data_IF_432609469619
#
_entry.id   IF_432609469619
#
_cell.length_a   1.000
_cell.length_b   1.000
_cell.length_c   1.000
_cell.angle_alpha   90.00
_cell.angle_beta   90.00
_cell.angle_gamma   90.00
#
_symmetry.space_group_name_H-M   'P 1'
#
loop_
_entity.id
_entity.type
_entity.pdbx_description
1 polymer ?
#
# COMPACT_ATOMS: atom_id res chain seq x y z
N UNK A 1 -10.42 -14.69 62.85
CA UNK A 1 -9.11 -15.53 61.72
C UNK A 1 -10.33 -15.27 60.63
N UNK A 2 -11.56 -14.32 60.12
CA UNK A 2 -10.01 -13.53 59.07
C UNK A 2 -9.97 -14.68 57.56
N UNK A 3 -11.01 -14.57 56.33
CA UNK A 3 -10.78 -14.23 55.62
C UNK A 3 -12.39 -14.02 54.46
N UNK A 4 -12.97 -12.92 54.60
CA UNK A 4 -12.90 -12.17 53.48
C UNK A 4 -13.07 -12.52 52.03
N UNK A 5 -14.11 -12.46 51.04
CA UNK A 5 -14.98 -12.04 50.55
C UNK A 5 -14.08 -11.74 49.04
N UNK A 6 -14.53 -12.25 48.05
CA UNK A 6 -13.75 -12.46 46.87
C UNK A 6 -15.07 -12.54 45.75
N UNK A 7 -15.74 -11.60 45.37
CA UNK A 7 -16.57 -10.99 44.41
C UNK A 7 -16.19 -9.55 43.93
N UNK A 8 -15.57 -9.89 42.87
CA UNK A 8 -15.17 -9.24 41.58
C UNK A 8 -15.26 -9.87 40.55
N UNK A 9 -16.43 -9.87 39.40
CA UNK A 9 -16.03 -10.00 38.17
C UNK A 9 -16.13 -8.63 37.74
N UNK A 10 -14.85 -8.10 37.17
CA UNK A 10 -14.52 -6.85 36.59
C UNK A 10 -15.40 -6.99 35.19
N UNK A 11 -16.42 -6.79 34.81
CA UNK A 11 -17.24 -6.54 33.81
C UNK A 11 -16.80 -5.35 33.28
N UNK A 12 -15.66 -5.51 32.27
CA UNK A 12 -14.99 -4.02 31.49
C UNK A 12 -16.13 -3.77 30.54
N UNK A 13 -16.77 -3.12 31.09
CA UNK A 13 -18.30 -2.55 30.62
C UNK A 13 -17.46 -1.44 28.88
N UNK A 14 -17.78 -2.22 27.97
CA UNK A 14 -16.83 -1.74 27.35
C UNK A 14 -17.38 -0.18 26.53
N UNK A 15 -16.71 0.53 26.51
CA UNK A 15 -16.92 1.93 26.80
C UNK A 15 -17.59 2.90 24.90
N UNK A 16 -18.24 3.84 25.68
CA UNK A 16 -18.85 3.67 24.60
C UNK A 16 -18.00 4.47 23.40
N UNK A 17 -17.24 4.46 23.64
CA UNK A 17 -16.24 5.06 22.82
C UNK A 17 -15.63 3.67 21.57
N UNK A 18 -15.09 2.59 22.53
CA UNK A 18 -15.17 1.03 21.90
C UNK A 18 -16.28 1.11 21.31
N UNK A 19 -17.61 0.71 21.33
CA UNK A 19 -18.62 0.76 20.97
C UNK A 19 -18.62 1.56 19.22
N UNK A 20 -18.89 2.83 19.76
CA UNK A 20 -18.36 4.10 18.37
C UNK A 20 -17.79 3.85 17.58
N UNK A 21 -16.32 3.13 18.11
CA UNK A 21 -15.16 2.73 17.22
C UNK A 21 -15.53 1.79 16.05
N UNK A 22 -15.93 0.85 17.10
CA UNK A 22 -16.25 -0.85 16.23
C UNK A 22 -17.20 -0.27 14.89
N UNK A 23 -18.19 0.37 15.38
CA UNK A 23 -19.48 0.77 14.75
C UNK A 23 -19.03 2.28 13.32
N UNK A 24 -18.19 2.87 13.36
CA UNK A 24 -17.42 3.33 12.50
C UNK A 24 -16.19 2.65 11.52
N UNK A 25 -15.54 1.81 12.55
CA UNK A 25 -14.71 0.39 11.62
C UNK A 25 -15.92 -0.08 10.61
N UNK A 26 -17.23 -0.56 11.04
CA UNK A 26 -18.10 -1.46 10.29
C UNK A 26 -18.61 -0.33 9.04
N UNK A 27 -19.08 0.36 9.45
CA UNK A 27 -19.49 1.26 8.23
C UNK A 27 -18.41 1.77 7.30
N UNK A 28 -17.23 1.99 7.90
CA UNK A 28 -16.27 2.43 7.30
C UNK A 28 -15.99 1.08 5.72
N UNK A 29 -15.74 -0.17 6.63
CA UNK A 29 -15.30 -1.64 6.30
C UNK A 29 -16.29 -1.62 4.93
N UNK A 30 -17.82 -1.03 5.56
CA UNK A 30 -18.96 -1.83 4.50
C UNK A 30 -19.03 -0.41 3.40
N UNK A 31 -18.41 0.76 3.50
CA UNK A 31 -18.71 1.53 2.39
C UNK A 31 -16.88 1.04 1.80
N UNK A 32 -16.03 0.26 1.97
CA UNK A 32 -14.78 0.41 1.77
C UNK A 32 -15.18 -1.08 0.54
N UNK A 33 -16.14 -1.78 0.99
CA UNK A 33 -16.71 -3.48 0.36
C UNK A 33 -17.73 -2.59 -0.93
N UNK A 34 -18.35 -1.84 -0.64
CA UNK A 34 -19.26 -1.30 -1.85
C UNK A 34 -18.70 -0.19 -2.74
N UNK A 35 -17.45 0.24 -2.70
CA UNK A 35 -16.52 1.29 -3.58
C UNK A 35 -16.35 0.12 -4.54
N UNK A 36 -15.96 -1.13 -4.19
CA UNK A 36 -15.21 -1.63 -5.20
C UNK A 36 -15.51 -2.51 -6.21
N UNK A 37 -16.23 -2.06 -6.76
CA UNK A 37 -16.18 -2.62 -8.28
C UNK A 37 -15.79 -1.20 -9.24
N UNK A 38 -15.66 -0.01 -8.83
CA UNK A 38 -15.46 0.98 -9.86
C UNK A 38 -14.22 1.58 -9.35
N UNK A 39 -12.98 0.86 -9.72
CA UNK A 39 -11.61 1.21 -9.58
C UNK A 39 -11.20 2.31 -10.90
N UNK A 40 -11.98 2.45 -11.68
CA UNK A 40 -11.65 3.88 -13.10
C UNK A 40 -12.17 5.07 -12.14
N UNK A 41 -13.35 4.96 -11.68
CA UNK A 41 -14.03 6.09 -10.91
C UNK A 41 -13.05 6.64 -9.75
N UNK A 42 -12.93 6.08 -8.93
CA UNK A 42 -11.93 6.04 -8.06
C UNK A 42 -10.46 6.36 -8.28
N UNK A 43 -9.98 6.09 -9.46
CA UNK A 43 -8.99 7.25 -9.65
C UNK A 43 -8.88 8.05 -10.81
N UNK A 44 -10.32 8.29 -11.43
CA UNK A 44 -10.31 9.76 -12.17
C UNK A 44 -10.54 10.64 -10.86
N UNK A 45 -11.01 10.44 -9.99
CA UNK A 45 -11.78 11.28 -8.62
C UNK A 45 -10.58 11.57 -8.09
N UNK A 46 -9.44 11.22 -8.13
CA UNK A 46 -7.79 11.16 -7.64
C UNK A 46 -7.30 12.25 -8.69
N UNK A 47 -7.16 11.95 -9.48
CA UNK A 47 -7.32 12.54 -10.91
C UNK A 47 -7.15 13.76 -10.71
N UNK A 48 -8.44 14.21 -10.98
CA UNK A 48 -9.28 15.39 -11.28
C UNK A 48 -8.57 16.12 -9.55
N UNK A 49 -8.97 15.49 -8.57
CA UNK A 49 -8.21 16.17 -7.05
C UNK A 49 -7.16 16.50 -7.27
N UNK A 50 -6.20 15.87 -7.29
CA UNK A 50 -4.88 16.20 -7.59
C UNK A 50 -4.78 17.02 -8.99
N UNK A 51 -5.19 17.11 -10.04
CA UNK A 51 -5.16 18.20 -10.97
C UNK A 51 -5.25 19.64 -10.37
N UNK A 52 -6.70 20.08 -9.98
CA UNK A 52 -7.11 20.96 -8.82
C UNK A 52 -5.85 21.35 -7.95
N UNK A 53 -5.33 20.54 -6.99
CA UNK A 53 -4.31 21.19 -6.30
C UNK A 53 -3.10 21.26 -7.05
N UNK A 54 -3.01 21.04 -8.05
CA UNK A 54 -1.95 21.45 -9.08
C UNK A 54 -1.81 22.51 -9.50
N UNK A 55 -3.37 23.09 -9.95
CA UNK A 55 -3.60 23.94 -10.41
C UNK A 55 -3.47 25.22 -9.76
N UNK A 56 -4.45 24.95 -8.41
CA UNK A 56 -4.11 25.74 -7.33
C UNK A 56 -2.82 26.17 -7.10
N UNK A 57 -1.66 25.25 -6.80
CA UNK A 57 -0.41 25.73 -6.34
C UNK A 57 0.14 26.29 -7.67
N UNK A 58 0.09 26.27 -8.87
CA UNK A 58 0.32 26.93 -10.05
C UNK A 58 0.48 28.35 -10.21
N UNK A 59 -1.12 28.70 -9.84
CA UNK A 59 -1.64 29.96 -9.82
C UNK A 59 -1.00 31.16 -8.83
N UNK A 60 -1.83 30.16 -7.82
CA UNK A 60 -0.73 31.08 -5.95
C UNK A 60 0.59 30.92 -6.10
N UNK A 61 1.37 29.91 -6.55
CA UNK A 61 3.09 30.46 -6.75
C UNK A 61 3.61 30.24 -5.16
N UNK A 62 3.12 29.18 -4.33
CA UNK A 62 3.47 29.51 -2.83
C UNK A 62 2.99 28.13 -2.27
N UNK A 63 3.00 27.89 -1.27
CA UNK A 63 2.64 26.75 -0.39
C UNK A 63 4.16 25.19 -1.04
N UNK A 64 4.85 26.06 -1.44
CA UNK A 64 6.08 24.73 -2.19
C UNK A 64 6.39 23.55 -1.17
N UNK A 65 6.81 24.26 0.21
CA UNK A 65 6.95 22.80 1.26
C UNK A 65 6.02 21.87 1.46
N UNK A 66 4.48 22.05 1.38
CA UNK A 66 3.35 21.67 1.34
C UNK A 66 3.08 20.85 0.24
N UNK A 67 3.72 20.72 -1.13
CA UNK A 67 3.95 20.13 -1.88
C UNK A 67 5.08 19.32 -1.98
N UNK A 68 5.76 19.75 -1.91
CA UNK A 68 7.39 18.68 -1.37
C UNK A 68 6.47 17.60 -0.42
N UNK A 69 6.33 17.97 0.65
CA UNK A 69 5.70 16.88 1.42
C UNK A 69 4.99 16.26 1.34
N UNK A 70 3.92 16.68 0.27
CA UNK A 70 3.04 15.30 -0.63
C UNK A 70 3.69 14.83 -1.06
N UNK A 71 5.04 15.40 -1.97
CA UNK A 71 5.08 14.72 -3.17
C UNK A 71 5.80 13.58 -2.73
N UNK A 72 6.98 13.79 -1.68
CA UNK A 72 7.85 12.68 -0.67
C UNK A 72 6.75 11.41 -0.12
N UNK A 73 5.46 12.13 0.27
CA UNK A 73 4.31 10.94 0.69
C UNK A 73 3.87 9.81 -0.08
N UNK A 74 3.44 10.55 -0.90
CA UNK A 74 2.67 9.74 -2.14
C UNK A 74 4.19 9.08 -3.21
N UNK A 75 5.61 9.68 -2.81
CA UNK A 75 6.81 8.36 -3.41
C UNK A 75 6.89 7.54 -2.43
N UNK A 76 6.79 7.74 -1.02
CA UNK A 76 6.60 6.62 -0.31
C UNK A 76 5.71 5.58 0.17
N UNK A 77 4.57 5.93 -0.31
CA UNK A 77 3.48 5.49 -0.51
C UNK A 77 3.51 4.67 -1.96
N UNK A 78 4.18 4.71 -2.89
CA UNK A 78 4.29 4.30 -4.29
C UNK A 78 5.58 2.84 -3.72
N UNK A 79 6.57 3.55 -3.63
CA UNK A 79 7.57 2.69 -2.93
C UNK A 79 6.84 1.74 -1.85
N UNK A 80 6.17 1.72 -0.97
CA UNK A 80 5.21 0.53 -0.24
C UNK A 80 4.54 -0.37 -1.25
N UNK A 81 4.08 0.27 -1.89
CA UNK A 81 2.61 -0.62 -2.97
C UNK A 81 3.92 -1.27 -3.75
N UNK A 82 5.32 -0.75 -4.24
CA UNK A 82 6.35 -1.94 -4.93
C UNK A 82 7.10 -2.94 -4.00
N UNK A 83 7.20 -2.47 -2.22
CA UNK A 83 7.76 -3.30 -1.93
C UNK A 83 7.24 -4.45 -1.51
N UNK A 84 7.64 -5.83 -1.67
CA UNK A 84 6.89 -7.35 -1.68
C UNK A 84 6.36 -6.85 0.52
N UNK A 85 5.45 -7.90 0.33
CA UNK A 85 4.83 -7.81 1.49
C UNK A 85 5.77 -8.85 3.02
N UNK A 86 6.38 -9.59 1.98
CA UNK A 86 7.60 -10.54 2.55
C UNK A 86 8.77 -10.23 2.62
N UNK A 87 9.34 -9.49 2.87
CA UNK A 87 10.86 -9.50 2.78
C UNK A 87 11.89 -10.52 2.78
N UNK A 88 12.67 -10.75 2.24
CA UNK A 88 12.93 -11.97 1.78
C UNK A 88 14.53 -12.18 2.07
N UNK A 89 15.41 -11.08 2.86
CA UNK A 89 16.03 -11.32 3.86
C UNK A 89 15.82 -11.92 5.02
N UNK A 90 14.89 -11.76 5.29
CA UNK A 90 14.68 -12.47 6.51
C UNK A 90 14.34 -14.28 6.83
N UNK A 91 14.12 -14.82 5.05
CA UNK A 91 13.98 -15.71 5.01
C UNK A 91 15.44 -16.38 4.64
N UNK A 92 16.11 -15.57 4.00
CA UNK A 92 17.87 -15.68 4.05
C UNK A 92 18.48 -16.29 5.22
N UNK A 93 18.17 -15.44 6.30
CA UNK A 93 18.85 -15.08 7.74
C UNK A 93 18.24 -16.69 8.19
N UNK A 94 17.11 -17.13 7.90
CA UNK A 94 16.69 -18.70 8.00
C UNK A 94 17.25 -20.32 7.56
N UNK A 95 18.17 -20.02 6.45
CA UNK A 95 18.29 -20.82 5.94
C UNK A 95 20.19 -21.26 5.81
N UNK A 96 20.78 -20.84 7.13
CA UNK A 96 22.03 -20.92 7.42
C UNK A 96 22.23 -22.32 8.01
N UNK A 97 21.71 -23.54 7.25
CA UNK A 97 21.75 -24.87 7.60
C UNK A 97 22.08 -25.64 6.35
N UNK A 98 23.28 -26.77 6.09
CA UNK A 98 23.78 -27.02 5.09
C UNK A 98 22.76 -27.95 4.16
N UNK A 99 22.05 -27.75 3.21
CA UNK A 99 21.15 -27.80 2.12
C UNK A 99 22.06 -28.04 0.73
N UNK A 100 21.54 -29.35 0.75
CA UNK A 100 22.41 -29.87 -0.94
C UNK A 100 21.50 -28.95 -2.01
N UNK A 101 22.09 -29.02 -3.14
CA UNK A 101 22.01 -28.37 -4.15
C UNK A 101 20.94 -28.70 -5.03
N UNK A 102 19.55 -28.52 -4.71
CA UNK A 102 18.53 -28.84 -5.38
C UNK A 102 17.42 -27.60 -6.31
N UNK A 103 18.29 -27.60 -7.45
CA UNK A 103 17.83 -26.00 -8.22
C UNK A 103 16.69 -26.23 -8.99
N UNK A 104 16.25 -26.69 -8.61
CA UNK A 104 14.81 -26.96 -9.52
C UNK A 104 13.37 -26.63 -9.26
N UNK A 105 13.21 -26.49 -7.26
CA UNK A 105 12.11 -26.23 -6.77
C UNK A 105 11.85 -24.77 -6.71
N UNK A 106 12.44 -23.29 -7.11
CA UNK A 106 12.29 -22.13 -7.02
C UNK A 106 10.63 -22.30 -7.11
N UNK A 107 9.93 -22.77 -6.10
CA UNK A 107 8.49 -22.28 -6.08
C UNK A 107 8.30 -20.88 -5.97
N UNK A 108 7.13 -20.57 -7.18
CA UNK A 108 6.75 -19.01 -7.46
C UNK A 108 5.92 -18.66 -6.88
N UNK A 109 6.45 -18.20 -5.85
CA UNK A 109 5.60 -17.17 -4.67
C UNK A 109 4.42 -15.78 -5.24
N UNK A 110 3.20 -16.28 -5.72
CA UNK A 110 3.09 -14.85 -6.53
C UNK A 110 2.58 -13.94 -5.68
N UNK A 111 3.07 -12.77 -6.32
CA UNK A 111 3.26 -11.37 -5.89
C UNK A 111 1.71 -10.95 -4.96
N UNK A 112 1.50 -10.80 -3.95
CA UNK A 112 1.11 -10.31 -2.72
C UNK A 112 1.72 -9.08 -2.62
N UNK A 113 0.73 -7.80 -2.90
CA UNK A 113 1.29 -6.36 -3.25
C UNK A 113 1.23 -6.07 -2.01
N UNK A 114 2.17 -5.15 -1.33
CA UNK A 114 2.03 -4.81 0.32
C UNK A 114 0.97 -3.99 0.58
N UNK A 115 0.48 -2.96 -0.03
CA UNK A 115 -0.72 -2.48 -0.07
C UNK A 115 -1.76 -3.02 -1.02
N UNK A 116 -3.06 -2.95 -0.54
CA UNK A 116 -4.21 -3.15 -1.32
C UNK A 116 -4.81 -1.69 -2.75
N UNK A 117 -4.61 -2.11 -3.41
CA UNK A 117 -4.70 -1.27 -4.41
C UNK A 117 -5.59 0.13 -3.73
N UNK A 118 -6.96 0.07 -3.46
CA UNK A 118 -8.04 0.36 -2.59
C UNK A 118 -7.34 1.59 -1.35
N UNK A 119 -6.57 1.05 -0.47
CA UNK A 119 -5.90 1.07 0.60
C UNK A 119 -4.68 2.42 -0.08
N UNK A 120 -4.30 2.09 -1.66
CA UNK A 120 -3.11 3.11 -1.73
C UNK A 120 -3.78 3.84 -2.62
N UNK A 121 -5.20 4.01 -3.02
CA UNK A 121 -5.79 4.90 -3.36
C UNK A 121 -6.59 5.95 -2.60
N UNK A 122 -6.98 5.38 -1.38
CA UNK A 122 -7.38 5.75 -0.09
C UNK A 122 -6.66 6.65 0.96
N UNK A 123 -5.58 6.38 0.57
CA UNK A 123 -4.27 7.25 1.57
C UNK A 123 -3.87 8.39 0.77
N UNK A 124 -3.72 7.88 -0.67
CA UNK A 124 -3.40 9.09 -1.57
C UNK A 124 -4.04 10.69 -1.70
N UNK A 125 -5.94 10.09 -2.31
CA UNK A 125 -6.59 10.40 -2.03
C UNK A 125 -6.87 11.97 -0.42
N UNK A 126 -6.76 10.89 0.76
CA UNK A 126 -6.74 11.55 1.89
C UNK A 126 -5.43 12.44 1.94
N UNK A 127 -4.19 12.16 1.37
CA UNK A 127 -3.51 13.22 1.80
C UNK A 127 -3.10 14.39 0.48
N UNK A 128 -3.96 14.31 -0.57
CA UNK A 128 -3.96 15.41 -1.71
C UNK A 128 -5.01 16.23 -0.87
N UNK A 129 -6.18 15.65 -0.05
CA UNK A 129 -7.35 16.54 0.88
C UNK A 129 -7.04 17.16 1.55
N UNK A 130 -5.94 16.55 2.43
CA UNK A 130 -5.03 17.41 3.49
C UNK A 130 -4.01 18.47 2.95
N UNK A 131 -3.11 18.06 2.34
CA UNK A 131 -2.33 19.06 1.27
C UNK A 131 -3.17 19.93 1.08
N UNK A 132 -4.46 20.24 -0.13
CA UNK A 132 -5.70 20.93 -0.08
C UNK A 132 -6.13 22.17 1.09
N UNK A 133 -6.60 21.34 2.41
CA UNK A 133 -6.88 22.12 3.29
C UNK A 133 -5.47 23.28 4.10
N UNK A 134 -4.41 22.12 3.79
CA UNK A 134 -2.56 22.81 4.07
C UNK A 134 -2.60 24.31 3.53
N UNK A 135 -3.12 24.65 1.98
CA UNK A 135 -2.95 25.63 1.55
C UNK A 135 -3.85 26.62 1.22
N UNK A 136 -5.00 26.23 2.73
CA UNK A 136 -5.54 27.36 2.96
C UNK A 136 -4.91 28.24 4.66
N UNK A 137 -4.20 27.58 4.98
CA UNK A 137 -3.25 28.53 5.99
C UNK A 137 -2.18 29.13 5.31
N UNK A 138 -2.31 30.69 5.11
CA UNK A 138 -0.47 31.27 5.03
C UNK A 138 0.11 31.05 6.03
N UNK A 139 0.07 30.84 7.21
CA UNK A 139 1.02 29.92 8.02
C UNK A 139 1.88 28.99 7.63
N UNK A 140 1.53 28.34 6.69
CA UNK A 140 2.37 27.02 5.88
C UNK A 140 3.12 27.63 4.90
N UNK A 141 2.69 28.87 4.21
CA UNK A 141 3.58 29.69 3.10
C UNK A 141 4.94 30.39 3.61
N UNK A 142 6.18 29.39 3.45
CA UNK A 142 6.95 30.01 3.68
C UNK A 142 7.92 30.33 2.41
N UNK A 143 8.55 31.53 2.29
CA UNK A 143 9.23 31.52 0.94
C UNK A 143 10.26 30.89 0.91
N UNK A 144 10.27 29.76 -0.10
CA UNK A 144 11.86 28.68 -0.42
C UNK A 144 11.94 29.19 -2.09
N UNK A 145 13.27 28.99 -2.05
CA UNK A 145 14.19 28.67 -3.53
C UNK A 145 13.03 26.89 -4.53
N UNK A 146 12.19 26.93 -4.76
CA UNK A 146 11.16 26.23 -4.92
C UNK A 146 12.26 25.23 -5.99
N UNK A 147 12.99 25.57 -7.15
CA UNK A 147 13.74 24.73 -7.94
C UNK A 147 14.52 23.77 -7.47
N UNK A 148 15.23 24.27 -6.25
CA UNK A 148 16.26 23.39 -5.54
C UNK A 148 14.86 22.28 -4.58
N UNK A 149 14.26 22.16 -3.98
CA UNK A 149 13.26 21.23 -4.00
C UNK A 149 12.59 20.54 -5.04
N UNK A 150 12.34 21.26 -6.23
CA UNK A 150 12.00 19.91 -7.11
C UNK A 150 13.37 19.51 -7.70
N UNK A 151 14.72 19.35 -7.77
CA UNK A 151 15.62 19.01 -7.90
C UNK A 151 16.30 17.64 -7.29
N UNK A 152 16.09 18.02 -5.85
CA UNK A 152 16.13 17.16 -4.85
C UNK A 152 14.74 16.05 -4.63
N UNK A 153 13.72 16.38 -5.07
CA UNK A 153 12.63 15.29 -5.34
C UNK A 153 12.96 14.60 -6.28
N UNK A 154 13.89 14.76 -7.68
CA UNK A 154 13.84 14.22 -8.74
C UNK A 154 14.97 13.36 -8.66
N UNK A 155 15.87 13.97 -7.81
CA UNK A 155 17.24 12.94 -7.73
C UNK A 155 16.82 12.33 -6.85
N UNK A 156 15.80 12.03 -5.46
CA UNK A 156 15.56 11.04 -4.29
C UNK A 156 14.09 10.21 -5.69
N UNK A 157 13.40 10.57 -6.04
CA UNK A 157 12.69 9.60 -6.50
C UNK A 157 13.57 8.69 -7.79
N UNK A 158 13.97 9.41 -8.61
CA UNK A 158 15.17 8.24 -9.43
C UNK A 158 16.14 7.44 -8.41
N UNK A 159 16.86 7.71 -7.44
CA UNK A 159 17.83 7.03 -6.74
C UNK A 159 16.23 6.09 -5.95
N UNK A 160 15.41 5.85 -5.62
CA UNK A 160 14.59 5.45 -4.77
C UNK A 160 13.83 4.54 -5.63
N UNK A 161 13.23 5.22 -7.04
CA UNK A 161 12.57 3.58 -7.94
C UNK A 161 13.80 2.88 -8.29
N UNK A 162 14.82 3.38 -8.67
CA UNK A 162 16.55 2.83 -8.89
C UNK A 162 16.48 1.49 -8.13
N UNK A 163 17.16 2.14 -6.80
CA UNK A 163 16.90 1.16 -5.63
C UNK A 163 15.84 0.23 -5.64
N UNK A 164 14.65 0.54 -5.80
CA UNK A 164 13.67 -0.24 -5.52
C UNK A 164 13.55 -1.36 -6.96
N UNK A 165 13.58 -0.71 -7.83
CA UNK A 165 13.70 -1.90 -9.22
C UNK A 165 15.25 -2.51 -9.13
N UNK A 166 15.60 -2.37 -8.76
CA UNK A 166 17.54 -3.44 -8.97
C UNK A 166 17.06 -4.38 -7.50
N UNK A 167 16.18 -4.43 -6.39
CA UNK A 167 16.21 -4.79 -5.71
C UNK A 167 14.93 -6.14 -6.18
N UNK A 168 13.95 -5.75 -6.45
CA UNK A 168 13.12 -6.50 -7.31
C UNK A 168 13.70 -7.32 -8.28
N UNK A 169 14.41 -6.59 -9.01
CA UNK A 169 15.57 -7.61 -10.06
C UNK A 169 16.51 -8.66 -9.75
N UNK A 170 16.54 -8.17 -8.53
CA UNK A 170 18.20 -9.27 -7.68
C UNK A 170 17.19 -10.41 -7.30
N UNK A 171 16.16 -10.36 -6.23
CA UNK A 171 15.36 -11.43 -5.62
C UNK A 171 13.99 -11.66 -6.67
N UNK A 172 14.21 -11.49 -8.19
CA UNK A 172 13.59 -12.22 -8.96
C UNK A 172 11.73 -12.31 -8.91
N UNK A 173 11.69 -10.75 -8.44
CA UNK A 173 10.18 -10.16 -8.20
C UNK A 173 9.69 -9.75 -9.95
N UNK A 174 9.19 -10.34 -10.49
CA UNK A 174 8.70 -10.19 -11.44
C UNK A 174 6.88 -9.15 -11.56
N UNK A 175 6.36 -8.81 -11.63
CA UNK A 175 5.12 -7.66 -11.80
C UNK A 175 4.13 -8.28 -12.50
N UNK A 176 4.45 -8.60 -13.58
CA UNK A 176 3.76 -9.67 -14.78
C UNK A 176 3.90 -10.84 -14.75
N UNK A 177 2.88 -11.89 -14.47
CA UNK A 177 2.71 -13.37 -14.81
C UNK A 177 2.45 -13.30 -16.07
N UNK A 178 3.93 -13.00 -16.80
CA UNK A 178 3.94 -13.50 -18.42
C UNK A 178 3.89 -15.47 -18.25
N UNK A 179 3.31 -15.74 -18.53
CA UNK A 179 2.91 -17.49 -18.74
C UNK A 179 2.20 -17.99 -17.39
N UNK A 180 0.59 -18.10 -17.62
CA UNK A 180 -0.16 -18.97 -16.89
C UNK A 180 0.24 -20.07 -17.88
N UNK A 181 0.70 -21.33 -17.77
CA UNK A 181 1.17 -22.92 -17.98
C UNK A 181 -0.35 -23.06 -18.13
N UNK A 182 -1.24 -23.07 -19.20
CA UNK A 182 -2.65 -23.71 -19.25
C UNK A 182 -2.24 -25.60 -18.83
N UNK A 183 -2.71 -26.05 -17.71
CA UNK A 183 -2.71 -27.72 -17.52
C UNK A 183 -3.43 -27.71 -18.35
N UNK A 184 -2.99 -28.29 -19.74
CA UNK A 184 -3.69 -29.37 -20.37
C UNK A 184 -4.67 -30.52 -19.62
N UNK A 185 -5.42 -30.45 -19.10
CA UNK A 185 -6.05 -31.77 -18.96
C UNK A 185 -5.70 -32.46 -19.37
N UNK A 186 -5.13 -33.80 -18.35
CA UNK A 186 -5.29 -35.43 -18.76
C UNK A 186 -6.23 -36.04 -19.47
N UNK A 187 -5.99 -35.80 -20.66
CA UNK A 187 -7.24 -37.06 -21.13
C UNK A 187 -7.53 -37.74 -20.74
N UNK A 188 -8.60 -38.28 -20.18
CA UNK A 188 -9.30 -39.40 -19.64
C UNK A 188 -9.18 -40.50 -20.22
N UNK A 189 -8.35 -41.45 -20.29
CA UNK A 189 -7.85 -42.78 -20.93
C UNK A 189 -8.56 -44.12 -20.76
N UNK A 190 -10.37 -43.80 -20.71
CA UNK A 190 -10.51 -44.39 -20.04
C UNK A 190 -12.05 -45.33 -20.80
N UNK A 191 -12.05 -45.85 -21.91
CA UNK A 191 -12.81 -46.53 -22.27
C UNK A 191 -12.09 -48.38 -22.47
N UNK A 192 -12.98 -48.69 -21.33
CA UNK A 192 -13.12 -50.01 -21.00
C UNK A 192 -14.68 -50.11 -22.56
N UNK A 193 -14.20 -51.08 -23.07
CA UNK A 193 -15.21 -51.21 -24.20
C UNK A 193 -15.36 -52.75 -23.77
N UNK A 194 -16.38 -53.59 -22.74
CA UNK A 194 -16.92 -54.47 -22.42
C UNK A 194 -17.66 -55.55 -23.62
N UNK A 195 -16.85 -56.83 -23.39
CA UNK A 195 -17.52 -57.44 -24.63
C UNK A 195 -17.74 -59.02 -24.08
#
# INVERSE_FOLDING_TARGET
>A
MSALDGDVPSSSQPNIFSRAYKRYCEIHQYYLDRSTPYSTGRWIFTAILLFVYLLRVYILQGWYIITYALGIYLLNLFIAFLTPKIDPALLEDSEDGPSLPTKANEEFRPFMRRLPEFKFWYSCSKAIVIGMICTFFEALNIPVFWPILVMYFIILFTITMKRQIKHMIKYRYIPFSHGKTKYRGKEDTGKVVGH
#
